data_IF_686115970616
#
_entry.id   IF_686115970616
#
_cell.length_a   1.000
_cell.length_b   1.000
_cell.length_c   1.000
_cell.angle_alpha   90.00
_cell.angle_beta   90.00
_cell.angle_gamma   90.00
#
_symmetry.space_group_name_H-M   'P 1'
#
loop_
_entity.id
_entity.type
_entity.pdbx_description
1 polymer ?
#
# COMPACT_ATOMS: atom_id res chain seq x y z
N UNK A 1 -19.95 3.16 14.17
CA UNK A 1 -19.61 4.69 13.40
C UNK A 1 -19.07 4.87 11.85
N UNK A 2 -19.46 5.96 10.68
CA UNK A 2 -18.83 5.91 9.84
C UNK A 2 -17.49 5.91 10.27
N UNK A 3 -16.03 5.15 9.73
CA UNK A 3 -14.27 5.38 9.95
C UNK A 3 -14.60 7.24 9.56
N UNK A 4 -13.28 8.04 10.26
CA UNK A 4 -13.40 9.46 9.75
C UNK A 4 -12.06 8.98 8.46
N UNK A 5 -12.47 9.12 7.00
CA UNK A 5 -11.43 8.90 6.01
C UNK A 5 -10.22 9.62 6.16
N UNK A 6 -10.46 11.12 6.57
CA UNK A 6 -9.44 11.89 5.94
C UNK A 6 -7.83 11.64 7.39
N UNK A 7 -8.97 11.02 8.62
CA UNK A 7 -7.54 11.06 9.53
C UNK A 7 -7.21 9.49 9.31
N UNK A 8 -8.32 8.19 8.57
CA UNK A 8 -7.66 7.37 7.96
C UNK A 8 -6.31 7.78 7.12
N UNK A 9 -6.97 8.54 6.13
CA UNK A 9 -5.93 8.66 4.79
C UNK A 9 -4.70 9.35 5.47
N UNK A 10 -4.36 9.87 6.15
CA UNK A 10 -3.60 10.63 7.47
C UNK A 10 -2.45 9.43 8.12
N UNK A 11 -2.99 8.41 8.09
CA UNK A 11 -2.54 7.28 9.24
C UNK A 11 -1.92 6.21 8.14
N UNK A 12 -1.62 4.92 8.59
CA UNK A 12 -1.04 3.99 8.03
C UNK A 12 -1.70 3.26 6.91
N UNK A 13 -1.70 3.25 5.86
CA UNK A 13 -2.18 2.59 4.99
C UNK A 13 -1.64 0.77 4.86
N UNK A 14 -2.14 0.16 5.45
CA UNK A 14 -1.33 -1.19 5.57
C UNK A 14 -1.73 -2.31 4.26
N UNK A 15 -0.42 -1.93 3.61
CA UNK A 15 -0.87 -2.95 2.38
C UNK A 15 -0.25 -4.76 2.75
N UNK A 16 -1.67 -5.51 2.72
CA UNK A 16 -1.91 -6.40 3.47
C UNK A 16 -1.45 -7.68 1.70
N UNK A 17 -0.41 -8.88 2.08
CA UNK A 17 -0.07 -9.39 1.28
C UNK A 17 -1.51 -10.33 0.35
N UNK A 18 -1.29 -11.34 -0.65
CA UNK A 18 -2.62 -11.73 -1.35
C UNK A 18 -1.58 -13.45 -1.08
N UNK A 19 -2.58 -14.03 0.18
CA UNK A 19 -2.41 -15.67 0.37
C UNK A 19 -2.34 -16.60 -1.04
N UNK A 20 -1.82 -17.36 -1.13
CA UNK A 20 -2.14 -18.48 -2.04
C UNK A 20 -2.13 -19.55 -1.39
N UNK A 21 -2.99 -20.79 -1.49
CA UNK A 21 -2.53 -21.93 -1.19
C UNK A 21 -1.53 -23.39 -1.97
N UNK A 22 -2.09 -24.55 -1.95
CA UNK A 22 -1.10 -25.37 -2.42
C UNK A 22 -0.92 -25.82 -3.79
N UNK A 23 -2.08 -25.39 -4.42
CA UNK A 23 -2.82 -25.26 -5.74
C UNK A 23 -2.37 -23.80 -6.29
N UNK A 24 -2.17 -23.15 -6.01
CA UNK A 24 -1.67 -21.43 -5.76
C UNK A 24 -2.80 -20.47 -6.75
N UNK A 25 -4.13 -21.37 -5.79
CA UNK A 25 -5.22 -20.13 -6.00
C UNK A 25 -5.01 -19.26 -4.73
N UNK A 26 -5.95 -18.30 -5.30
CA UNK A 26 -5.98 -17.32 -4.02
C UNK A 26 -6.80 -17.93 -2.33
N UNK A 27 -5.96 -17.89 -1.49
CA UNK A 27 -6.76 -18.46 0.08
C UNK A 27 -6.77 -16.67 0.99
N UNK A 28 -8.31 -16.04 0.59
CA UNK A 28 -7.70 -14.90 1.43
C UNK A 28 -8.76 -15.12 2.85
N UNK A 29 -9.12 -16.30 3.50
CA UNK A 29 -9.50 -16.64 4.83
C UNK A 29 -7.98 -16.70 5.70
N UNK A 30 -6.52 -16.83 5.28
CA UNK A 30 -5.40 -17.33 5.84
C UNK A 30 -4.94 -15.35 6.05
N UNK A 31 -5.50 -14.91 5.47
CA UNK A 31 -5.62 -13.31 6.13
C UNK A 31 -6.08 -12.67 7.48
N UNK A 32 -7.25 -13.57 7.97
CA UNK A 32 -7.62 -13.22 9.32
C UNK A 32 -7.05 -13.11 10.59
N UNK A 33 -5.70 -13.70 10.71
CA UNK A 33 -4.89 -13.82 11.70
C UNK A 33 -3.81 -12.14 11.65
N UNK A 34 -3.87 -12.08 10.25
CA UNK A 34 -3.14 -11.20 10.25
C UNK A 34 -3.05 -9.50 10.05
N UNK A 35 -4.57 -9.58 9.63
CA UNK A 35 -5.81 -8.09 9.98
C UNK A 35 -6.01 -8.04 11.16
N UNK A 36 -6.16 -8.88 11.70
CA UNK A 36 -6.67 -8.79 13.48
C UNK A 36 -5.71 -8.16 13.94
N UNK A 37 -4.21 -8.79 13.56
CA UNK A 37 -2.89 -8.35 14.14
C UNK A 37 -2.86 -6.64 14.24
N UNK A 38 -2.90 -6.48 12.53
CA UNK A 38 -2.54 -4.97 12.42
C UNK A 38 -4.06 -4.17 12.41
N UNK A 39 -4.70 -4.27 12.94
CA UNK A 39 -6.15 -3.64 13.16
C UNK A 39 -5.96 -3.56 14.72
N UNK A 40 -5.35 -4.33 15.67
CA UNK A 40 -4.85 -4.37 17.27
C UNK A 40 -3.70 -3.73 17.25
N UNK A 41 -3.01 -3.28 16.78
CA UNK A 41 -1.78 -2.43 16.69
C UNK A 41 -2.39 -0.89 15.76
N UNK A 42 -3.11 -0.74 15.17
CA UNK A 42 -3.73 0.90 15.13
C UNK A 42 -3.15 0.90 13.48
N UNK A 43 -3.47 -0.36 12.81
CA UNK A 43 -3.07 0.16 11.50
C UNK A 43 -4.99 0.71 11.07
N UNK A 44 -4.87 2.06 10.57
CA UNK A 44 -5.71 3.21 10.09
C UNK A 44 -6.49 2.45 9.19
N UNK A 45 -5.70 2.17 8.11
CA UNK A 45 -6.45 1.89 6.83
C UNK A 45 -5.83 0.40 5.84
N UNK A 46 -6.79 -1.02 5.99
CA UNK A 46 -5.84 -1.95 5.43
C UNK A 46 -6.49 -1.60 3.64
N UNK A 47 -5.70 -1.85 2.90
CA UNK A 47 -5.24 -2.06 1.16
C UNK A 47 -5.21 -3.24 0.99
N UNK A 48 -6.43 -4.07 0.13
CA UNK A 48 -6.43 -4.67 -1.17
C UNK A 48 -5.99 -4.35 -1.79
N UNK A 49 -5.02 -5.30 -3.01
CA UNK A 49 -4.71 -5.34 -4.00
C UNK A 49 -3.74 -4.18 -4.50
N UNK A 50 -2.65 -3.84 -3.63
CA UNK A 50 -1.80 -3.06 -3.33
C UNK A 50 -0.65 -3.71 -4.19
N UNK A 51 0.82 -3.32 -4.47
CA UNK A 51 1.86 -3.93 -4.62
C UNK A 51 2.64 -4.97 -4.05
N UNK A 52 2.36 -4.71 -2.14
CA UNK A 52 2.70 -5.96 -1.66
C UNK A 52 1.33 -7.05 -1.73
N UNK A 53 0.52 -6.60 -2.04
CA UNK A 53 -0.73 -8.20 -2.33
C UNK A 53 -0.43 -8.46 -3.94
N UNK A 54 0.82 -8.48 -4.80
CA UNK A 54 0.97 -8.83 -5.80
C UNK A 54 0.25 -8.55 -6.93
N UNK A 55 -0.98 -7.58 -6.80
CA UNK A 55 -1.26 -6.80 -7.56
C UNK A 55 -1.05 -7.68 -8.60
N UNK A 56 -0.05 -7.22 -9.98
CA UNK A 56 0.00 -7.20 -11.10
C UNK A 56 -0.02 -8.69 -11.80
N UNK A 57 0.37 -9.80 -10.00
CA UNK A 57 0.26 -10.95 -10.98
C UNK A 57 -1.48 -11.88 -10.66
N UNK A 58 -2.72 -10.96 -10.13
CA UNK A 58 -3.54 -11.36 -10.00
C UNK A 58 -3.88 -11.12 -11.54
N UNK A 59 -5.17 -11.82 -12.04
CA UNK A 59 -6.06 -11.79 -12.54
C UNK A 59 -7.21 -10.59 -12.00
N UNK A 60 -7.81 -10.47 -12.98
CA UNK A 60 -8.92 -9.21 -12.73
C UNK A 60 -9.74 -10.23 -11.51
N UNK A 61 -10.12 -11.32 -11.87
CA UNK A 61 -11.33 -12.08 -11.74
C UNK A 61 -10.77 -12.63 -9.99
N UNK A 62 -9.60 -12.67 -9.48
CA UNK A 62 -9.12 -13.00 -8.46
C UNK A 62 -8.57 -11.63 -7.36
N UNK A 63 -8.38 -10.66 -8.40
CA UNK A 63 -8.70 -9.01 -7.62
C UNK A 63 -9.84 -8.48 -7.24
N UNK A 64 -10.73 -8.99 -7.75
CA UNK A 64 -11.89 -8.79 -7.20
C UNK A 64 -12.77 -9.69 -6.27
N UNK A 65 -12.16 -10.54 -6.17
CA UNK A 65 -12.37 -11.74 -5.44
C UNK A 65 -11.47 -11.18 -4.15
N UNK A 66 -10.52 -10.94 -3.66
CA UNK A 66 -9.96 -10.20 -2.74
C UNK A 66 -10.39 -9.13 -2.46
N UNK A 67 -10.99 -8.35 -3.27
CA UNK A 67 -11.68 -7.02 -2.34
C UNK A 67 -12.65 -7.53 -1.32
N UNK A 68 -13.77 -8.38 -2.35
CA UNK A 68 -14.54 -9.15 -1.27
C UNK A 68 -14.62 -9.69 -0.04
N UNK A 69 -13.41 -10.66 -0.29
CA UNK A 69 -13.37 -11.24 0.95
C UNK A 69 -12.88 -10.51 2.06
N UNK A 70 -11.82 -9.50 1.52
CA UNK A 70 -11.47 -8.37 2.69
C UNK A 70 -12.48 -7.63 3.25
N UNK A 71 -12.75 -7.32 2.44
CA UNK A 71 -13.96 -6.61 3.00
C UNK A 71 -14.92 -7.37 4.04
N UNK A 72 -15.20 -8.64 3.94
CA UNK A 72 -15.94 -9.63 4.63
C UNK A 72 -15.15 -9.76 5.88
N UNK A 73 -14.40 -10.25 5.92
CA UNK A 73 -13.10 -10.37 7.06
C UNK A 73 -12.72 -9.00 7.79
N UNK A 74 -12.75 -8.07 7.28
CA UNK A 74 -12.94 -6.56 7.99
C UNK A 74 -14.19 -6.53 8.68
N UNK A 75 -15.27 -6.54 8.32
CA UNK A 75 -16.80 -6.69 8.99
C UNK A 75 -16.96 -5.03 9.67
N UNK A 76 -16.54 -4.31 8.86
CA UNK A 76 -16.71 -2.62 9.08
C UNK A 76 -15.90 -2.55 10.50
N UNK A 77 -14.54 -3.03 10.88
CA UNK A 77 -14.19 -3.07 11.75
C UNK A 77 -12.91 -1.39 11.42
N UNK A 78 -12.57 -1.69 9.95
CA UNK A 78 -11.75 -0.13 9.43
C UNK A 78 -12.31 -0.04 8.10
N UNK A 79 -11.91 1.44 7.59
CA UNK A 79 -12.39 1.05 6.36
C UNK A 79 -11.09 0.64 5.23
N UNK A 80 -11.74 0.10 4.50
CA UNK A 80 -10.84 -0.66 3.51
C UNK A 80 -10.66 0.31 2.27
N UNK A 81 -9.24 0.27 1.58
CA UNK A 81 -8.95 0.93 0.67
C UNK A 81 -8.51 -0.15 -0.64
N UNK A 82 -9.26 -0.21 -2.01
CA UNK A 82 -9.27 -0.93 -2.81
C UNK A 82 -8.33 -0.60 -4.06
N UNK A 83 -7.33 -0.98 -3.88
CA UNK A 83 -6.30 -1.00 -5.05
C UNK A 83 -6.81 -1.15 -6.52
N UNK A 84 -6.69 -0.06 -7.67
CA UNK A 84 -7.99 -0.81 -8.91
C UNK A 84 -7.04 -0.14 -9.93
N UNK A 85 -6.82 -0.45 -11.23
CA UNK A 85 -5.15 -0.39 -12.42
C UNK A 85 -5.63 -1.26 -13.26
N UNK A 86 -4.73 -1.53 -13.93
CA UNK A 86 -4.26 -1.91 -15.13
C UNK A 86 -5.10 -1.82 -16.47
N UNK A 87 -5.20 -2.19 -17.45
CA UNK A 87 -6.27 -1.50 -18.76
C UNK A 87 -7.47 -0.40 -18.31
N UNK A 88 -7.77 0.34 -19.15
CA UNK A 88 -8.80 1.27 -18.41
C UNK A 88 -10.37 -0.01 -18.32
N UNK A 89 -10.50 -0.85 -19.01
CA UNK A 89 -11.85 -1.55 -18.63
C UNK A 89 -11.62 -2.92 -17.57
N UNK A 90 -10.24 -2.72 -17.23
CA UNK A 90 -10.14 -3.91 -16.01
C UNK A 90 -10.32 -2.84 -14.76
N UNK A 91 -9.18 -1.66 -14.95
CA UNK A 91 -9.80 -0.47 -13.95
C UNK A 91 -10.81 -0.22 -13.45
N UNK A 92 -11.91 0.13 -14.23
CA UNK A 92 -13.70 -0.10 -14.32
C UNK A 92 -13.81 -1.26 -13.92
N UNK A 93 -13.83 -2.23 -13.96
CA UNK A 93 -14.53 -3.32 -13.42
C UNK A 93 -14.02 -3.18 -12.10
N UNK A 94 -12.74 -3.45 -11.60
CA UNK A 94 -12.13 -3.85 -10.00
C UNK A 94 -12.83 -2.09 -9.58
N UNK A 95 -12.89 -1.24 -9.78
CA UNK A 95 -13.76 -0.02 -9.33
C UNK A 95 -14.85 -0.23 -8.82
N UNK A 96 -16.07 -1.09 -10.13
CA UNK A 96 -17.68 -1.31 -9.75
C UNK A 96 -17.34 -2.16 -8.32
N UNK A 97 -16.70 -3.10 -8.78
CA UNK A 97 -16.62 -4.32 -7.96
C UNK A 97 -16.13 -3.64 -6.01
N UNK A 98 -15.46 -2.82 -6.16
CA UNK A 98 -15.22 -2.19 -4.82
C UNK A 98 -16.39 -1.35 -3.99
N UNK A 99 -16.73 -0.99 -4.91
CA UNK A 99 -18.12 -0.31 -4.58
C UNK A 99 -18.71 -1.21 -4.05
N UNK A 100 -19.42 -2.27 -4.87
CA UNK A 100 -20.41 -3.39 -4.31
C UNK A 100 -20.03 -3.97 -2.87
N UNK A 101 -18.41 -4.03 -3.18
CA UNK A 101 -17.72 -4.65 -1.56
C UNK A 101 -18.02 -3.80 -0.46
N UNK A 102 -18.30 -2.45 -0.90
CA UNK A 102 -18.12 -1.92 0.52
C UNK A 102 -16.68 -1.27 0.91
N UNK A 103 -15.98 -1.27 0.07
CA UNK A 103 -14.63 -0.44 0.05
C UNK A 103 -15.24 1.36 0.62
N UNK A 104 -14.04 1.50 1.44
CA UNK A 104 -14.67 3.10 1.80
C UNK A 104 -14.26 3.98 0.77
N UNK A 105 -12.94 3.61 0.14
CA UNK A 105 -11.95 4.29 -1.08
C UNK A 105 -11.28 3.26 -2.03
N UNK A 106 -10.93 3.64 -3.16
CA UNK A 106 -9.63 3.46 -4.30
C UNK A 106 -8.92 3.94 -4.33
N UNK A 107 -7.63 3.37 -4.16
CA UNK A 107 -6.37 3.73 -4.73
C UNK A 107 -5.76 3.27 -6.37
N UNK A 108 -5.92 4.03 -7.17
CA UNK A 108 -5.92 4.27 -8.61
C UNK A 108 -4.13 4.05 -8.71
N UNK A 109 -3.92 3.24 -9.37
CA UNK A 109 -2.55 2.64 -9.50
C UNK A 109 -2.41 2.89 -10.87
N UNK A 110 -0.85 4.14 -10.94
CA UNK A 110 -0.80 4.43 -12.20
C UNK A 110 -0.51 3.20 -13.15
N UNK A 111 -1.42 3.63 -14.66
CA UNK A 111 -0.88 2.54 -15.51
C UNK A 111 0.14 2.30 -15.60
N UNK A 112 0.52 1.01 -16.03
CA UNK A 112 2.17 0.50 -16.13
C UNK A 112 2.35 0.59 -17.52
N UNK A 113 1.68 1.18 -18.38
CA UNK A 113 1.98 1.64 -19.58
C UNK A 113 3.37 2.58 -19.86
N UNK A 114 3.94 1.88 -20.78
CA UNK A 114 5.63 2.80 -21.50
C UNK A 114 5.41 4.21 -22.00
N UNK A 115 3.97 4.27 -22.76
CA UNK A 115 3.57 5.25 -23.60
C UNK A 115 2.50 5.84 -22.60
N UNK A 116 2.77 6.83 -21.70
CA UNK A 116 1.64 7.20 -21.29
C UNK A 116 1.47 8.70 -20.91
N UNK A 117 0.66 9.53 -21.88
CA UNK A 117 0.32 10.93 -21.52
C UNK A 117 -0.35 11.43 -20.24
N UNK A 118 0.09 12.41 -20.27
CA UNK A 118 -0.53 13.16 -18.78
C UNK A 118 -2.10 13.58 -18.94
N UNK A 119 -2.52 13.77 -20.41
CA UNK A 119 -4.17 13.90 -20.45
C UNK A 119 -5.05 12.29 -20.71
N UNK A 120 -4.21 11.39 -20.96
CA UNK A 120 -4.64 10.43 -21.39
C UNK A 120 -4.65 9.76 -19.75
N UNK A 121 -3.75 10.34 -18.78
CA UNK A 121 -3.97 10.17 -17.56
C UNK A 121 -5.25 10.52 -16.64
N UNK A 122 -5.78 11.51 -16.90
CA UNK A 122 -6.88 12.18 -16.69
C UNK A 122 -7.90 11.72 -16.95
N UNK A 123 -7.80 11.43 -17.80
CA UNK A 123 -9.03 10.50 -18.88
C UNK A 123 -9.18 9.23 -18.03
N UNK A 124 -8.16 8.67 -17.83
CA UNK A 124 -7.79 7.23 -17.22
C UNK A 124 -8.73 7.23 -15.80
N UNK A 125 -8.05 8.37 -15.37
CA UNK A 125 -8.63 8.27 -13.59
C UNK A 125 -10.21 9.13 -13.41
N UNK A 126 -10.70 9.69 -14.64
CA UNK A 126 -11.73 9.82 -14.92
C UNK A 126 -12.96 8.71 -14.55
N UNK A 127 -12.70 8.12 -16.16
CA UNK A 127 -13.52 7.05 -16.56
C UNK A 127 -13.11 6.21 -14.94
N UNK A 128 -12.04 5.67 -14.24
CA UNK A 128 -12.23 4.81 -12.79
C UNK A 128 -13.49 5.51 -11.83
N UNK A 129 -13.02 7.22 -11.59
CA UNK A 129 -14.29 7.58 -10.61
C UNK A 129 -15.47 7.26 -11.19
N UNK A 130 -15.68 7.71 -11.91
CA UNK A 130 -17.31 7.65 -12.76
C UNK A 130 -17.55 5.98 -12.64
N UNK A 131 -17.02 5.00 -12.65
CA UNK A 131 -16.36 3.46 -12.52
C UNK A 131 -17.29 3.51 -11.13
N UNK A 132 -16.73 4.20 -10.23
CA UNK A 132 -16.18 3.62 -8.60
C UNK A 132 -17.62 4.20 -7.86
N UNK A 133 -18.69 5.13 -8.56
CA UNK A 133 -19.97 5.34 -8.02
C UNK A 133 -19.70 6.42 -6.49
N UNK A 134 -18.76 7.40 -7.11
CA UNK A 134 -18.50 7.95 -5.99
C UNK A 134 -17.64 8.31 -4.98
N UNK A 135 -17.02 6.24 -5.32
CA UNK A 135 -16.08 6.60 -3.78
C UNK A 135 -14.67 7.92 -3.56
N UNK A 136 -14.51 7.91 -2.96
CA UNK A 136 -13.03 8.93 -2.47
C UNK A 136 -12.06 7.98 -3.33
N UNK A 137 -11.17 8.75 -4.14
CA UNK A 137 -9.71 8.61 -4.17
C UNK A 137 -8.55 8.79 -3.95
N UNK A 138 -7.65 7.70 -3.74
CA UNK A 138 -6.22 8.24 -3.90
C UNK A 138 -5.34 7.65 -5.00
N UNK A 139 -4.69 8.82 -5.52
CA UNK A 139 -4.13 8.48 -6.78
C UNK A 139 -2.75 7.90 -5.81
N UNK A 140 -2.18 6.80 -7.18
CA UNK A 140 -0.84 6.27 -6.46
C UNK A 140 0.37 6.69 -7.90
N UNK A 141 0.54 7.70 -7.46
CA UNK A 141 2.02 7.96 -8.13
C UNK A 141 3.31 7.81 -7.86
N UNK A 142 3.76 7.26 -9.03
CA UNK A 142 5.21 6.86 -9.04
C UNK A 142 6.03 7.12 -10.32
N UNK A 143 5.87 7.76 -10.99
CA UNK A 143 6.64 8.08 -12.12
C UNK A 143 6.93 9.85 -11.77
N UNK A 144 8.47 10.07 -11.61
CA UNK A 144 8.78 10.84 -11.61
C UNK A 144 9.16 11.99 -12.39
N UNK A 145 8.80 11.71 -13.82
CA UNK A 145 8.95 12.23 -14.75
C UNK A 145 7.46 13.15 -14.95
N UNK A 146 6.17 12.80 -13.98
CA UNK A 146 5.17 13.57 -14.25
C UNK A 146 5.05 15.14 -13.74
N UNK A 147 5.31 15.80 -14.59
CA UNK A 147 5.05 17.32 -13.76
C UNK A 147 4.55 17.84 -12.98
N UNK A 148 4.61 18.86 -12.37
CA UNK A 148 3.43 19.20 -11.51
C UNK A 148 2.37 19.77 -11.61
N UNK A 149 2.27 20.57 -12.81
CA UNK A 149 0.94 21.07 -13.27
C UNK A 149 -0.03 19.59 -14.01
N UNK A 150 0.43 18.49 -14.12
CA UNK A 150 -0.49 17.37 -14.48
C UNK A 150 -0.63 16.48 -12.93
N UNK A 151 0.20 16.63 -12.27
CA UNK A 151 -0.72 16.32 -10.89
C UNK A 151 -1.40 17.47 -10.57
N UNK A 152 -1.48 18.68 -10.05
CA UNK A 152 -2.39 19.28 -9.82
C UNK A 152 -3.85 19.27 -10.65
N UNK A 153 -3.81 18.83 -11.84
CA UNK A 153 -4.62 18.55 -13.10
C UNK A 153 -5.41 17.23 -12.67
N UNK A 154 -4.69 16.18 -12.17
CA UNK A 154 -5.41 14.76 -11.33
C UNK A 154 -5.85 15.22 -9.79
N UNK A 155 -5.24 15.93 -9.15
CA UNK A 155 -5.96 16.07 -7.70
C UNK A 155 -6.78 17.20 -8.00
N UNK A 156 -7.07 18.18 -9.35
CA UNK A 156 -8.60 18.55 -9.01
C UNK A 156 -9.91 17.99 -9.60
N UNK A 157 -9.45 16.67 -10.01
CA UNK A 157 -10.53 15.61 -10.22
C UNK A 157 -11.49 15.51 -9.28
N UNK A 158 -13.09 15.36 -9.20
CA UNK A 158 -14.07 15.45 -8.37
C UNK A 158 -13.52 14.16 -7.21
N UNK A 159 -13.88 13.86 -6.47
CA UNK A 159 -13.38 12.86 -5.29
C UNK A 159 -12.23 12.36 -5.19
N UNK A 160 -11.04 13.01 -5.76
CA UNK A 160 -10.06 12.73 -5.30
C UNK A 160 -9.35 13.41 -3.96
N UNK A 161 -9.34 12.63 -2.90
CA UNK A 161 -8.82 12.73 -1.42
C UNK A 161 -7.58 12.49 -1.19
N UNK A 162 -6.87 12.18 -2.40
CA UNK A 162 -5.45 11.55 -1.58
C UNK A 162 -4.51 11.34 -3.05
N UNK A 163 -3.38 11.25 -2.08
CA UNK A 163 -2.56 10.80 -3.55
C UNK A 163 -0.64 10.03 -2.07
N UNK A 164 -1.09 9.21 -2.58
CA UNK A 164 0.65 7.88 -2.25
C UNK A 164 1.28 8.12 -3.38
N UNK A 165 2.24 9.41 -3.03
CA UNK A 165 3.57 9.69 -3.37
C UNK A 165 4.34 8.36 -3.64
N UNK A 166 5.25 8.01 -4.27
CA UNK A 166 5.71 7.00 -4.38
C UNK A 166 7.00 7.11 -5.49
N UNK A 167 8.05 8.44 -5.05
CA UNK A 167 9.19 8.78 -6.03
C UNK A 167 9.94 9.41 -4.71
N UNK A 168 10.95 9.14 -4.67
CA UNK A 168 11.90 9.13 -3.95
C UNK A 168 12.76 11.21 -3.65
N UNK A 169 11.80 12.04 -3.79
CA UNK A 169 12.04 13.33 -4.28
C UNK A 169 11.05 14.03 -3.56
N UNK A 170 11.27 14.58 -2.20
CA UNK A 170 10.83 15.37 -1.51
C UNK A 170 10.46 17.09 -1.93
N UNK A 171 11.72 17.50 -2.66
CA UNK A 171 11.29 18.76 -3.32
C UNK A 171 9.93 18.81 -4.17
N UNK A 172 9.80 17.52 -4.77
CA UNK A 172 8.96 18.12 -5.75
C UNK A 172 8.11 17.45 -5.13
N UNK A 173 7.61 16.69 -3.64
CA UNK A 173 6.54 16.50 -3.07
C UNK A 173 5.82 18.05 -3.06
N UNK A 174 6.96 18.87 -2.20
CA UNK A 174 6.60 19.81 -1.63
C UNK A 174 5.73 21.58 -2.87
N UNK A 175 6.69 20.91 -4.04
CA UNK A 175 6.20 21.78 -5.13
C UNK A 175 4.51 21.28 -5.80
N UNK A 176 4.67 19.85 -5.67
CA UNK A 176 3.39 19.41 -5.87
C UNK A 176 1.63 19.83 -4.93
N UNK A 177 2.46 19.29 -3.03
CA UNK A 177 1.67 20.28 -2.70
C UNK A 177 1.43 21.42 -2.78
N UNK A 178 2.00 22.70 -3.09
CA UNK A 178 1.82 24.05 -2.90
C UNK A 178 1.07 24.41 -4.28
N UNK A 179 1.10 23.33 -5.03
CA UNK A 179 0.18 23.42 -6.41
C UNK A 179 -0.82 23.08 -6.73
N UNK A 180 -1.90 22.25 -5.35
CA UNK A 180 -2.81 21.30 -5.56
C UNK A 180 -3.56 22.20 -4.09
N UNK A 181 -5.21 22.08 -4.19
CA UNK A 181 -5.65 22.00 -2.79
C UNK A 181 -5.43 21.39 -1.25
N UNK A 182 -5.28 22.57 -0.53
CA UNK A 182 -4.85 21.94 0.56
C UNK A 182 -5.65 20.89 1.58
N UNK A 183 -7.03 20.58 0.84
CA UNK A 183 -7.62 19.45 1.19
C UNK A 183 -7.32 18.01 0.36
N UNK A 184 -6.31 17.43 0.31
CA UNK A 184 -5.40 16.70 -0.52
C UNK A 184 -4.43 15.88 0.34
N UNK A 185 -5.01 14.85 1.29
CA UNK A 185 -3.90 13.98 1.94
C UNK A 185 -2.85 13.39 0.84
N UNK A 186 -1.46 14.02 1.71
CA UNK A 186 -0.45 13.93 0.90
C UNK A 186 0.36 12.24 1.74
N UNK A 187 0.31 11.44 1.33
CA UNK A 187 0.87 9.56 1.96
C UNK A 187 2.25 9.33 1.24
N UNK A 188 3.31 9.22 2.01
CA UNK A 188 4.56 8.74 1.81
C UNK A 188 4.12 7.01 1.13
N UNK A 189 4.99 6.82 0.24
CA UNK A 189 4.46 5.28 -0.96
C UNK A 189 5.42 4.21 -0.93
N UNK A 190 6.27 5.17 0.04
CA UNK A 190 7.99 4.29 -0.06
C UNK A 190 8.56 3.75 1.19
N UNK A 191 7.22 3.28 2.19
CA UNK A 191 7.20 2.88 2.98
C UNK A 191 7.74 3.70 4.67
N UNK A 192 8.33 3.37 5.14
CA UNK A 192 8.54 3.70 6.90
C UNK A 192 9.53 4.33 6.71
N UNK A 193 10.90 3.93 5.94
CA UNK A 193 12.02 4.86 5.60
C UNK A 193 12.23 6.06 4.82
N UNK A 194 11.15 6.21 4.05
CA UNK A 194 10.94 7.40 3.49
C UNK A 194 9.49 8.08 4.14
N UNK A 195 9.21 7.88 5.36
CA UNK A 195 8.14 8.54 5.64
C UNK A 195 8.80 9.75 6.39
N UNK A 196 10.11 9.87 7.04
CA UNK A 196 10.55 11.22 7.74
C UNK A 196 10.72 12.20 6.87
N UNK A 197 11.97 12.37 5.62
CA UNK A 197 11.74 13.02 4.80
C UNK A 197 10.79 13.48 4.44
N UNK A 198 9.83 13.06 3.81
CA UNK A 198 8.43 13.09 3.31
C UNK A 198 7.76 13.61 3.71
N UNK A 199 7.06 13.65 5.46
CA UNK A 199 6.60 14.34 6.64
C UNK A 199 6.99 15.92 6.42
N UNK A 200 8.94 15.58 6.41
CA UNK A 200 8.93 17.77 6.47
C UNK A 200 8.73 18.13 5.95
N UNK A 201 8.21 18.01 4.73
CA UNK A 201 7.54 18.29 3.36
C UNK A 201 6.59 18.25 3.66
N UNK A 202 5.44 17.87 3.93
CA UNK A 202 3.92 17.70 3.95
C UNK A 202 3.37 16.40 3.89
N UNK A 203 3.73 15.39 3.73
CA UNK A 203 2.73 14.40 3.72
C UNK A 203 2.58 13.50 5.57
N UNK A 204 1.66 13.41 5.54
CA UNK A 204 0.91 12.94 6.46
C UNK A 204 0.61 11.35 7.24
N UNK A 205 0.50 10.44 6.08
CA UNK A 205 0.82 9.09 6.27
C UNK A 205 1.48 8.26 5.75
N UNK A 206 1.80 6.96 5.47
CA UNK A 206 2.58 6.07 4.86
C UNK A 206 1.85 4.74 4.76
N UNK A 207 2.31 4.30 3.28
CA UNK A 207 1.83 2.73 3.20
C UNK A 207 3.07 1.53 4.10
N UNK A 208 2.51 1.00 4.10
CA UNK A 208 3.63 -0.35 4.66
C UNK A 208 3.07 -1.64 4.61
N UNK A 209 4.41 -2.70 3.81
CA UNK A 209 4.14 -3.77 3.85
C UNK A 209 4.64 -4.29 5.20
N UNK A 210 5.49 -3.83 5.85
CA UNK A 210 5.94 -4.46 7.20
C UNK A 210 4.30 -4.73 8.15
N UNK A 211 3.49 -4.30 8.24
CA UNK A 211 1.91 -4.68 8.46
C UNK A 211 1.85 -5.99 9.13
N UNK A 212 2.45 -7.13 7.91
CA UNK A 212 1.76 -7.67 8.04
C UNK A 212 2.61 -9.00 8.94
N UNK A 213 3.95 -8.38 9.25
CA UNK A 213 5.25 -8.83 9.84
C UNK A 213 5.23 -8.18 11.28
N UNK A 214 5.18 -7.04 11.40
CA UNK A 214 5.49 -6.30 12.81
C UNK A 214 4.82 -5.02 12.90
N UNK A 215 3.69 -5.10 12.87
CA UNK A 215 2.45 -3.65 12.83
C UNK A 215 2.53 -2.67 13.53
N UNK A 216 2.84 -3.42 14.89
CA UNK A 216 3.06 -2.66 15.78
C UNK A 216 4.34 -1.73 16.02
N UNK A 217 5.83 -1.62 15.28
CA UNK A 217 6.43 -1.20 14.38
C UNK A 217 6.06 0.07 13.89
N UNK A 218 5.31 -0.47 13.05
CA UNK A 218 4.63 0.86 12.05
C UNK A 218 3.81 1.73 12.70
N UNK A 219 3.22 0.79 13.63
CA UNK A 219 2.42 2.15 14.83
C UNK A 219 3.22 2.98 15.35
N UNK A 220 4.03 2.34 15.36
CA UNK A 220 5.28 3.31 16.96
C UNK A 220 5.80 4.39 15.87
N UNK A 221 6.24 4.12 14.77
CA UNK A 221 6.89 5.02 13.93
C UNK A 221 5.97 5.80 13.20
N UNK A 222 4.68 5.59 13.17
CA UNK A 222 3.65 6.77 12.76
C UNK A 222 3.36 8.04 13.59
N UNK A 223 3.43 7.32 15.47
CA UNK A 223 2.99 7.84 16.50
C UNK A 223 4.02 8.84 16.82
N UNK A 224 5.15 8.57 16.21
CA UNK A 224 6.67 9.45 16.67
C UNK A 224 6.36 10.33 15.13
N UNK A 225 6.37 10.20 14.32
CA UNK A 225 6.38 11.00 13.36
C UNK A 225 4.80 12.11 13.62
N UNK A 226 3.57 11.64 13.53
CA UNK A 226 2.18 12.35 14.12
C UNK A 226 2.72 13.60 15.04
N UNK A 227 3.67 13.26 16.04
CA UNK A 227 4.41 14.16 17.26
C UNK A 227 5.84 15.10 16.96
N UNK A 228 6.01 14.72 15.62
CA UNK A 228 7.01 15.86 15.72
C UNK A 228 8.34 15.19 15.79
N UNK A 229 8.42 14.05 16.43
CA UNK A 229 9.44 13.31 16.98
C UNK A 229 10.43 12.36 15.76
N UNK A 230 11.14 13.31 14.79
CA UNK A 230 12.06 12.56 14.10
C UNK A 230 12.83 11.57 14.42
N UNK A 231 13.31 12.21 15.60
CA UNK A 231 14.66 11.27 16.44
C UNK A 231 14.42 10.14 16.58
N UNK A 232 13.29 9.96 17.56
CA UNK A 232 12.32 8.28 17.81
C UNK A 232 12.19 7.74 16.55
N UNK A 233 11.43 8.14 15.99
CA UNK A 233 10.67 7.42 13.86
C UNK A 233 11.89 7.21 13.49
N UNK A 234 13.41 8.14 13.73
CA UNK A 234 14.98 7.31 13.10
C UNK A 234 15.51 6.15 13.51
N UNK A 235 14.92 6.44 15.11
CA UNK A 235 15.83 5.47 15.77
C UNK A 235 14.87 4.16 15.38
N UNK A 236 13.90 4.33 15.49
CA UNK A 236 12.46 2.76 15.04
C UNK A 236 12.89 2.17 13.88
N UNK A 237 12.82 3.02 12.61
CA UNK A 237 13.55 3.00 11.38
C UNK A 237 14.74 2.00 11.32
N UNK A 238 15.92 2.57 11.91
CA UNK A 238 17.10 1.88 11.90
C UNK A 238 16.94 0.37 12.45
N UNK A 239 15.84 0.23 13.36
CA UNK A 239 15.51 -1.28 13.81
C UNK A 239 15.00 -2.05 13.01
N UNK A 240 14.36 -1.53 11.90
CA UNK A 240 13.47 -2.47 10.72
C UNK A 240 13.91 -2.39 9.45
N UNK A 241 15.17 -1.66 9.08
CA UNK A 241 15.82 -1.15 8.11
C UNK A 241 16.46 -2.57 7.47
N UNK A 242 16.64 -3.65 8.36
CA UNK A 242 17.75 -4.89 7.51
C UNK A 242 16.61 -5.40 6.92
N UNK A 243 14.77 -5.41 7.41
CA UNK A 243 14.17 -6.11 6.59
C UNK A 243 13.71 -5.50 5.41
N UNK A 244 13.87 -3.83 4.61
CA UNK A 244 13.54 -3.28 3.92
C UNK A 244 14.94 -3.59 2.84
N UNK A 245 16.10 -3.62 3.58
CA UNK A 245 16.92 -3.99 2.64
C UNK A 245 17.02 -5.04 1.73
N UNK A 246 16.55 -6.13 2.82
CA UNK A 246 16.11 -7.53 1.96
C UNK A 246 14.85 -7.61 0.58
N UNK A 247 14.09 -6.83 1.21
CA UNK A 247 12.91 -6.50 0.59
C UNK A 247 13.34 -5.58 -1.10
N UNK A 248 14.41 -5.20 -0.91
CA UNK A 248 15.05 -4.26 -1.69
C UNK A 248 15.74 -4.87 -2.77
N UNK A 249 15.93 -6.23 -2.54
CA UNK A 249 17.02 -6.78 -3.75
C UNK A 249 16.76 -7.35 -4.66
N UNK A 250 17.08 -8.00 -5.62
CA UNK A 250 17.07 -8.22 -7.41
C UNK A 250 15.77 -7.29 -8.07
N UNK A 251 16.06 -5.89 -7.52
CA UNK A 251 15.23 -4.73 -8.21
C UNK A 251 13.99 -4.91 -7.30
N UNK A 252 13.77 -5.12 -6.22
CA UNK A 252 12.75 -5.33 -5.70
C UNK A 252 11.46 -6.91 -5.92
N UNK A 253 12.33 -7.32 -6.49
CA UNK A 253 11.86 -8.90 -6.91
C UNK A 253 11.56 -9.74 -5.37
N UNK A 254 12.57 -9.34 -4.37
CA UNK A 254 12.21 -9.97 -3.43
C UNK A 254 11.06 -9.38 -2.56
N UNK A 255 10.50 -8.31 -2.73
CA UNK A 255 10.11 -7.34 -1.72
C UNK A 255 8.65 -8.28 -0.98
N UNK A 256 7.58 -8.79 -1.82
CA UNK A 256 6.84 -9.96 -0.93
C UNK A 256 7.32 -11.01 -0.36
N UNK A 257 7.98 -11.69 -1.26
CA UNK A 257 8.82 -12.31 -1.19
C UNK A 257 9.46 -12.23 0.44
N UNK A 258 9.73 -11.77 0.54
CA UNK A 258 10.26 -11.86 2.55
C UNK A 258 9.23 -11.45 3.19
N UNK A 259 8.44 -10.35 2.97
CA UNK A 259 6.96 -10.35 4.13
C UNK A 259 6.19 -12.16 4.01
N UNK A 260 6.52 -12.97 2.50
CA UNK A 260 5.61 -14.02 3.16
C UNK A 260 6.99 -15.10 3.79
N UNK A 261 8.05 -14.86 3.83
CA UNK A 261 9.10 -16.01 4.11
C UNK A 261 9.40 -15.41 6.14
N UNK A 262 8.93 -14.23 6.50
CA UNK A 262 9.07 -14.49 7.52
C UNK A 262 7.12 -14.15 8.27
N UNK A 263 6.25 -14.10 7.59
CA UNK A 263 4.91 -14.71 7.73
C UNK A 263 5.40 -16.43 7.91
N UNK A 264 5.41 -17.04 7.00
CA UNK A 264 5.66 -18.34 7.14
C UNK A 264 6.70 -18.82 8.63
N UNK A 265 7.64 -18.53 8.72
CA UNK A 265 8.50 -18.04 10.23
C UNK A 265 7.41 -17.63 11.76
N UNK A 266 6.75 -17.14 11.43
CA UNK A 266 5.68 -16.34 12.41
C UNK A 266 4.57 -17.53 12.71
N UNK A 267 4.40 -18.49 11.69
CA UNK A 267 3.20 -19.99 11.59
C UNK A 267 2.28 -19.77 10.69
N UNK A 268 2.47 -18.19 9.77
CA UNK A 268 1.38 -18.00 8.99
C UNK A 268 1.62 -18.33 7.68
N UNK A 269 1.23 -19.34 7.09
CA UNK A 269 0.95 -19.56 5.63
C UNK A 269 0.82 -19.19 4.96
N UNK A 270 1.68 -18.24 3.94
CA UNK A 270 0.41 -17.18 2.94
C UNK A 270 0.60 -17.96 1.43
N UNK A 271 1.44 -19.33 1.24
CA UNK A 271 2.04 -19.78 0.19
C UNK A 271 3.19 -18.75 -0.41
N UNK A 272 3.38 -19.19 -1.36
CA UNK A 272 4.84 -18.85 -2.21
C UNK A 272 4.42 -17.20 -3.00
N UNK A 273 5.24 -16.53 -3.41
CA UNK A 273 4.93 -15.36 -4.33
C UNK A 273 4.40 -16.04 -5.88
N UNK A 274 4.10 -15.38 -6.70
CA UNK A 274 4.03 -16.05 -7.90
C UNK A 274 4.70 -14.92 -9.12
N UNK A 275 5.50 -15.48 -10.02
CA UNK A 275 6.49 -14.54 -11.03
C UNK A 275 5.90 -13.87 -11.21
N UNK A 276 6.33 -12.01 -11.60
CA UNK A 276 8.02 -12.76 -11.72
C UNK A 276 8.71 -12.08 -10.60
N UNK A 277 8.34 -12.23 -8.94
CA UNK A 277 8.57 -11.81 -7.91
C UNK A 277 9.40 -13.67 -7.58
N UNK A 278 10.82 -13.48 -7.41
CA UNK A 278 11.46 -14.70 -6.93
C UNK A 278 10.73 -15.45 -5.87
N UNK A 279 10.93 -16.49 -5.82
CA UNK A 279 10.63 -17.35 -4.71
C UNK A 279 11.56 -18.64 -4.25
N UNK A 280 11.48 -19.10 -3.67
CA UNK A 280 12.13 -18.86 -2.29
C UNK A 280 13.08 -17.86 -2.18
N UNK A 281 13.36 -17.20 -1.15
CA UNK A 281 14.65 -16.51 -0.87
C UNK A 281 15.54 -17.50 -1.08
N UNK A 282 16.52 -16.92 -1.79
CA UNK A 282 18.18 -17.14 -1.61
C UNK A 282 18.44 -17.94 0.41
N UNK A 283 19.19 -18.55 0.56
CA UNK A 283 19.74 -19.14 1.60
C UNK A 283 20.74 -17.80 2.64
N UNK A 284 21.75 -17.09 1.85
CA UNK A 284 22.09 -15.91 2.17
C UNK A 284 20.93 -14.78 2.71
N UNK A 285 19.60 -14.92 2.00
CA UNK A 285 18.70 -13.91 2.16
C UNK A 285 17.67 -14.19 3.22
N UNK A 286 17.71 -15.68 3.43
CA UNK A 286 16.77 -16.21 4.12
C UNK A 286 17.79 -16.17 6.18
N UNK A 287 18.93 -16.52 6.14
CA UNK A 287 19.53 -16.53 7.20
C UNK A 287 19.73 -15.19 7.86
N UNK A 288 19.71 -13.54 6.59
CA UNK A 288 19.55 -12.53 7.09
C UNK A 288 18.15 -12.46 7.78
N UNK A 289 17.38 -13.08 7.15
CA UNK A 289 15.51 -12.50 7.63
C UNK A 289 15.60 -13.43 9.08
N UNK A 290 15.91 -14.70 9.05
CA UNK A 290 16.09 -15.36 10.53
C UNK A 290 16.70 -14.41 11.71
N UNK A 291 18.05 -13.96 11.33
CA UNK A 291 18.50 -12.95 12.43
C UNK A 291 18.19 -11.61 12.39
N UNK A 292 16.80 -11.25 11.34
CA UNK A 292 15.94 -10.18 12.21
C UNK A 292 15.40 -10.79 12.98
N UNK A 293 14.65 -11.47 11.95
CA UNK A 293 13.04 -11.46 13.40
C UNK A 293 13.45 -12.28 14.56
N UNK A 294 14.40 -12.85 14.64
CA UNK A 294 15.12 -13.35 16.27
C UNK A 294 15.69 -12.47 16.74
N UNK A 295 16.04 -11.28 16.19
CA UNK A 295 17.28 -10.09 17.26
C UNK A 295 15.72 -9.34 17.71
N UNK A 296 14.79 -9.22 16.95
CA UNK A 296 13.47 -8.45 17.77
C UNK A 296 12.40 -9.35 17.91
N UNK A 297 12.78 -10.41 18.13
CA UNK A 297 11.31 -11.25 19.11
C UNK A 297 10.10 -11.38 18.27
N UNK A 298 10.47 -11.69 16.50
CA UNK A 298 9.29 -12.01 15.63
C UNK A 298 9.41 -13.19 15.19
N UNK A 299 9.86 -14.07 15.93
CA UNK A 299 9.94 -15.41 15.65
C UNK A 299 9.00 -16.38 16.42
#
# INVERSE_FOLDING_TARGET
>A
MPHDLDTALAGISGILVTPYDDAGEIAPARLAPILDRALAAGVHMPVVNGNTGEFYALTTDEACTMVREVAALLDGRAPLLAGVGRGVRDACRLARASAEAGAAALMIHQPPDPFVSPRGTVDYVKAVIDAGGGLPVMLYLRNDAMGTQAIADLCALPGVKGVKWATPNPLKLAAAIDACDPGITWVCGLAEIWAPPLYAVGARGFTSGLINVWPERSAAIHAALARGDYTQANHLIAGMRPFEEIRAEEMNGTNVTVVKAALLTQGHDCGPTRPPSAWPLTDAQQARLDGFLAANELA
#
